data_IF_696630699947
#
_entry.id   IF_696630699947
#
_cell.length_a   1.000
_cell.length_b   1.000
_cell.length_c   1.000
_cell.angle_alpha   90.00
_cell.angle_beta   90.00
_cell.angle_gamma   90.00
#
_symmetry.space_group_name_H-M   'P 1'
#
loop_
_entity.id
_entity.type
_entity.pdbx_description
1 polymer ?
#
# COMPACT_ATOMS: atom_id res chain seq x y z
N UNK A 1 18.85 47.88 54.89
CA UNK A 1 18.15 48.04 53.64
C UNK A 1 19.16 46.58 52.91
N UNK A 2 18.40 45.50 53.21
CA UNK A 2 18.54 44.07 53.34
C UNK A 2 17.84 43.28 51.74
N UNK A 3 18.73 43.59 51.02
CA UNK A 3 18.02 43.11 49.83
C UNK A 3 18.30 41.49 49.77
N UNK A 4 17.36 40.63 50.00
CA UNK A 4 17.11 39.25 50.05
C UNK A 4 16.46 39.11 48.49
N UNK A 5 17.51 38.52 47.29
CA UNK A 5 16.65 37.82 46.21
C UNK A 5 17.60 36.49 45.79
N UNK A 6 16.67 35.68 46.14
CA UNK A 6 17.26 33.93 46.20
C UNK A 6 16.13 33.90 44.84
N UNK A 7 17.06 33.50 43.51
CA UNK A 7 16.34 33.40 42.54
C UNK A 7 17.22 31.83 42.11
N UNK A 8 16.72 30.94 43.19
CA UNK A 8 17.14 29.52 42.39
C UNK A 8 16.35 29.42 41.14
N UNK A 9 17.10 29.28 39.72
CA UNK A 9 16.46 28.52 38.77
C UNK A 9 17.29 27.63 38.53
N UNK A 10 17.36 25.97 39.09
CA UNK A 10 18.00 24.84 38.49
C UNK A 10 17.71 24.94 37.27
N UNK A 11 18.43 23.98 36.72
CA UNK A 11 17.67 23.40 35.27
C UNK A 11 16.62 22.44 35.53
N UNK A 12 15.15 23.11 35.63
CA UNK A 12 14.68 21.77 35.15
C UNK A 12 14.51 20.68 34.00
N UNK A 13 15.75 19.90 33.50
CA UNK A 13 15.39 18.90 32.86
C UNK A 13 13.80 18.20 33.08
N UNK A 14 12.90 18.67 33.14
CA UNK A 14 11.64 17.41 33.39
C UNK A 14 11.96 17.01 31.62
N UNK A 15 11.87 15.77 31.68
CA UNK A 15 11.86 14.55 30.23
C UNK A 15 10.66 15.70 29.52
N UNK A 16 11.82 15.93 28.35
CA UNK A 16 11.18 16.52 27.64
C UNK A 16 9.82 15.41 27.00
N UNK A 17 8.39 15.67 27.26
CA UNK A 17 7.70 14.98 26.83
C UNK A 17 7.50 14.81 25.24
N UNK A 18 7.66 13.65 24.65
CA UNK A 18 7.17 13.96 23.42
C UNK A 18 6.40 13.09 22.57
N UNK A 19 5.96 13.31 21.29
CA UNK A 19 4.95 12.76 21.02
C UNK A 19 5.38 11.71 20.66
N UNK A 20 4.81 10.49 21.17
CA UNK A 20 5.08 8.55 20.96
C UNK A 20 3.87 8.76 19.91
N UNK A 21 3.96 7.26 19.26
CA UNK A 21 3.37 6.70 18.57
C UNK A 21 2.54 5.61 18.83
N UNK A 22 1.71 5.58 18.81
CA UNK A 22 1.07 4.11 19.56
C UNK A 22 0.82 2.74 18.79
N UNK A 23 0.38 3.12 17.64
CA UNK A 23 -0.09 1.73 16.65
C UNK A 23 0.40 2.32 15.02
N UNK A 24 0.37 1.54 14.37
CA UNK A 24 0.26 1.30 12.52
C UNK A 24 -1.17 0.55 12.46
N UNK A 25 -1.75 1.09 11.64
CA UNK A 25 -2.93 0.14 10.45
C UNK A 25 -2.59 0.44 8.75
N UNK A 26 -2.77 -0.12 8.28
CA UNK A 26 -2.47 -0.13 6.81
C UNK A 26 -3.30 -0.97 5.89
N UNK A 27 -3.83 0.12 4.97
CA UNK A 27 -5.30 -0.11 3.82
C UNK A 27 -4.23 -0.40 2.36
N UNK A 28 -4.98 -0.65 1.60
CA UNK A 28 -4.51 -0.40 -0.34
C UNK A 28 -4.00 0.55 -0.43
N UNK A 29 -4.33 1.60 -0.20
CA UNK A 29 -3.98 3.27 -0.71
C UNK A 29 -3.65 4.20 0.56
N UNK A 30 -3.38 3.49 2.10
CA UNK A 30 -2.93 4.19 2.61
C UNK A 30 -2.35 3.91 4.16
N UNK A 31 -1.52 4.32 4.59
CA UNK A 31 -1.22 4.01 6.22
C UNK A 31 -1.57 4.83 7.21
N UNK A 32 -2.25 4.45 8.33
CA UNK A 32 -2.58 5.44 9.60
C UNK A 32 -1.38 5.14 10.68
N UNK A 33 -1.29 6.11 11.54
CA UNK A 33 -0.03 6.31 12.35
C UNK A 33 -0.76 6.83 13.80
N UNK A 34 -0.94 5.80 14.56
CA UNK A 34 -1.27 6.70 15.55
C UNK A 34 -0.63 6.51 16.37
N UNK A 35 -0.69 8.22 16.90
CA UNK A 35 0.15 8.90 18.15
C UNK A 35 -0.83 8.88 19.66
N UNK A 36 -0.28 9.13 20.38
CA UNK A 36 -0.25 8.93 21.97
C UNK A 36 -0.91 10.51 22.52
N UNK A 37 -0.97 11.02 21.76
CA UNK A 37 -1.87 12.54 21.57
C UNK A 37 -2.34 13.42 20.44
N UNK A 38 -3.16 14.27 20.77
CA UNK A 38 -4.24 14.86 19.86
C UNK A 38 -3.03 15.40 18.84
N UNK A 39 -2.80 15.40 17.52
CA UNK A 39 -2.12 16.00 16.48
C UNK A 39 -2.62 16.93 16.19
N UNK A 40 -1.69 18.43 15.85
CA UNK A 40 -1.65 19.79 15.23
C UNK A 40 -2.27 19.94 13.92
N UNK A 41 -3.40 20.25 13.91
CA UNK A 41 -3.85 20.57 12.36
C UNK A 41 -2.63 20.94 11.02
N UNK A 42 -1.90 21.38 11.69
CA UNK A 42 -1.14 21.90 10.50
C UNK A 42 -0.12 20.43 10.07
N UNK A 43 -0.12 19.57 10.44
CA UNK A 43 0.50 18.11 10.04
C UNK A 43 -0.05 17.88 8.60
N UNK A 44 -1.04 18.16 8.09
CA UNK A 44 -1.28 18.05 6.68
C UNK A 44 -0.80 18.73 5.99
N UNK A 45 -0.24 19.87 6.27
CA UNK A 45 0.17 20.61 4.94
C UNK A 45 1.93 19.98 4.82
N UNK A 46 2.58 19.51 5.43
CA UNK A 46 3.31 18.99 5.49
C UNK A 46 3.87 18.55 3.80
N UNK A 47 5.16 18.58 3.35
CA UNK A 47 5.43 18.53 1.98
C UNK A 47 5.71 16.48 2.06
N UNK A 48 4.86 16.02 1.33
CA UNK A 48 4.24 14.91 1.19
C UNK A 48 5.41 13.60 0.68
N UNK A 49 6.89 14.44 0.38
CA UNK A 49 8.21 14.06 0.27
C UNK A 49 9.04 13.69 1.28
N UNK A 50 8.32 14.32 2.37
CA UNK A 50 9.49 14.45 3.26
C UNK A 50 8.77 13.09 4.20
N UNK A 51 8.13 12.53 3.91
CA UNK A 51 7.47 10.77 3.98
C UNK A 51 8.44 9.86 3.30
N UNK A 52 8.75 8.80 3.50
CA UNK A 52 9.09 7.93 2.86
C UNK A 52 8.29 6.52 3.13
N UNK A 53 8.48 5.69 1.86
CA UNK A 53 7.66 4.17 2.22
C UNK A 53 8.73 3.57 1.03
N UNK A 54 9.59 2.76 1.26
CA UNK A 54 10.17 1.99 0.20
C UNK A 54 10.45 0.63 0.79
N UNK A 55 10.51 -0.54 0.23
CA UNK A 55 10.73 -2.20 0.37
C UNK A 55 12.41 -2.00 0.33
N UNK A 56 12.12 -3.75 0.67
CA UNK A 56 13.61 -4.16 0.90
C UNK A 56 14.73 -3.71 -0.58
N UNK A 57 14.14 -4.15 -1.88
CA UNK A 57 14.19 -3.72 -2.90
C UNK A 57 14.19 -3.37 -3.55
N UNK A 58 14.12 -1.98 -2.87
CA UNK A 58 13.97 -0.25 -3.19
C UNK A 58 12.74 0.34 -3.98
N UNK A 59 11.70 -0.70 -4.47
CA UNK A 59 10.53 -0.22 -4.57
C UNK A 59 9.93 0.64 -4.11
N UNK A 60 9.13 1.98 -4.12
CA UNK A 60 8.84 2.78 -3.49
C UNK A 60 7.28 2.97 -3.92
N UNK A 61 6.22 3.37 -2.92
CA UNK A 61 5.15 3.54 -2.61
C UNK A 61 4.68 5.16 -2.34
N UNK A 62 4.32 5.62 -3.38
CA UNK A 62 4.57 7.04 -3.34
C UNK A 62 3.32 7.75 -2.49
N UNK A 63 3.55 8.97 -1.53
CA UNK A 63 2.45 9.55 -0.57
C UNK A 63 1.53 10.90 -1.33
N UNK A 64 0.47 10.41 -1.52
CA UNK A 64 -0.47 11.73 -2.10
C UNK A 64 -0.49 12.63 -1.67
N UNK A 65 -0.96 12.07 -0.38
CA UNK A 65 -1.92 13.11 0.67
C UNK A 65 -2.03 13.27 2.06
N UNK A 66 -1.97 13.65 3.02
CA UNK A 66 -2.27 13.91 4.79
C UNK A 66 -3.40 14.09 5.09
N UNK A 67 -4.31 13.19 6.06
CA UNK A 67 -5.15 13.30 6.52
C UNK A 67 -5.70 12.76 8.02
N UNK A 68 -6.15 14.27 8.73
CA UNK A 68 -6.01 13.66 10.48
C UNK A 68 -7.61 12.70 10.42
N UNK A 69 -7.46 11.53 10.19
CA UNK A 69 -8.67 10.66 10.32
C UNK A 69 -9.57 10.75 11.48
N UNK A 70 -8.43 11.04 12.72
CA UNK A 70 -8.98 10.80 13.81
C UNK A 70 -8.57 11.75 14.88
N UNK A 71 -8.59 12.48 16.10
CA UNK A 71 -7.51 13.43 16.63
C UNK A 71 -6.13 13.19 17.07
N UNK A 72 -5.50 12.16 17.10
CA UNK A 72 -4.54 11.25 17.42
C UNK A 72 -4.11 10.23 15.97
N UNK A 73 -4.75 10.03 14.93
CA UNK A 73 -4.71 9.15 13.51
C UNK A 73 -4.53 10.23 12.50
N UNK A 74 -3.01 10.61 11.82
CA UNK A 74 -2.58 10.59 10.83
C UNK A 74 -2.91 9.59 9.54
N UNK A 75 -3.07 9.76 8.97
CA UNK A 75 -3.72 8.84 7.59
C UNK A 75 -2.63 9.58 6.54
N UNK A 76 -1.65 8.51 6.15
CA UNK A 76 -1.07 8.78 5.10
C UNK A 76 -1.54 8.35 3.97
N UNK A 77 -2.25 8.86 2.73
CA UNK A 77 -2.95 8.00 1.40
C UNK A 77 -1.52 8.11 0.97
N UNK A 78 -1.72 7.11 -0.05
CA UNK A 78 -0.39 6.52 -0.43
C UNK A 78 -0.90 6.43 -2.23
N UNK A 79 -0.21 5.99 -2.94
CA UNK A 79 -0.16 5.01 -4.17
C UNK A 79 -0.68 3.33 -3.79
N UNK A 80 -0.91 2.32 -4.43
CA UNK A 80 -1.56 1.45 -4.19
C UNK A 80 -0.17 0.53 -3.58
N UNK A 81 -0.23 -0.42 -2.55
CA UNK A 81 1.04 -1.21 -2.55
C UNK A 81 0.79 -2.75 -3.21
N UNK A 82 2.37 -3.00 -3.04
CA UNK A 82 2.23 -4.75 -3.73
C UNK A 82 2.07 -5.71 -2.41
N UNK A 83 0.88 -6.33 -2.69
CA UNK A 83 0.47 -7.87 -1.41
C UNK A 83 1.73 -8.19 -1.03
N UNK A 84 1.81 -8.09 0.28
CA UNK A 84 3.16 -9.02 1.19
C UNK A 84 3.91 -8.61 0.84
N UNK A 85 4.31 -7.39 0.23
CA UNK A 85 5.52 -6.50 0.04
C UNK A 85 6.11 -6.33 1.69
N UNK A 86 7.37 -6.39 2.03
CA UNK A 86 7.49 -5.77 3.58
C UNK A 86 7.97 -4.06 2.86
N UNK A 87 7.49 -3.23 3.44
CA UNK A 87 7.94 -1.86 3.60
C UNK A 87 8.29 -1.47 5.17
N UNK A 88 9.18 -0.45 4.83
CA UNK A 88 9.40 0.36 5.75
C UNK A 88 8.54 1.84 5.63
N UNK A 89 8.20 2.44 6.72
CA UNK A 89 7.35 3.49 6.78
C UNK A 89 8.55 4.70 7.45
N UNK A 90 9.29 5.52 6.84
CA UNK A 90 10.04 6.29 7.86
C UNK A 90 9.20 7.73 7.80
N UNK A 91 9.16 8.22 9.10
CA UNK A 91 8.28 10.01 8.86
C UNK A 91 9.43 10.47 9.35
N UNK A 92 9.34 12.28 8.73
CA UNK A 92 10.08 12.62 9.09
C UNK A 92 10.18 13.48 10.30
N UNK A 93 11.47 14.11 10.48
CA UNK A 93 12.21 14.41 12.03
C UNK A 93 11.81 15.38 12.18
N UNK A 94 11.13 16.23 11.45
CA UNK A 94 10.64 17.61 12.04
C UNK A 94 9.42 17.68 11.34
N UNK A 95 8.15 18.42 12.08
CA UNK A 95 6.75 18.82 11.54
C UNK A 95 5.74 17.88 12.20
N UNK A 96 5.85 16.93 12.76
CA UNK A 96 4.82 16.30 13.35
C UNK A 96 5.08 16.33 15.26
N UNK A 97 4.17 17.46 15.28
CA UNK A 97 3.49 17.83 16.79
C UNK A 97 2.37 17.81 17.62
N UNK A 98 1.97 17.46 18.48
CA UNK A 98 1.09 17.64 18.82
C UNK A 98 0.02 18.78 19.20
N UNK A 99 -1.22 18.71 19.74
CA UNK A 99 -1.64 20.13 19.73
C UNK A 99 -1.07 21.18 20.66
N UNK A 100 -0.54 20.58 21.77
CA UNK A 100 0.16 20.71 22.89
C UNK A 100 1.32 21.43 22.72
N UNK A 101 1.99 21.12 21.34
CA UNK A 101 3.16 21.65 20.86
C UNK A 101 4.36 20.38 21.13
N UNK A 102 4.02 19.46 21.81
CA UNK A 102 4.57 18.69 22.29
C UNK A 102 5.47 18.03 20.65
N UNK A 103 6.52 17.44 19.63
CA UNK A 103 7.09 17.62 19.05
C UNK A 103 7.28 15.85 18.94
N UNK A 104 7.34 14.96 17.55
CA UNK A 104 7.87 13.62 17.27
C UNK A 104 9.20 13.96 17.73
N UNK A 105 10.15 13.59 18.45
CA UNK A 105 11.76 13.83 18.99
C UNK A 105 12.45 12.46 17.82
N UNK A 106 12.10 11.85 17.24
CA UNK A 106 12.85 10.53 17.43
C UNK A 106 12.58 10.20 16.00
N UNK A 107 13.40 9.97 14.94
CA UNK A 107 13.32 9.59 13.38
C UNK A 107 12.45 7.99 13.49
N UNK A 108 11.47 8.38 13.30
CA UNK A 108 10.13 7.17 13.29
C UNK A 108 10.58 6.34 12.40
N UNK A 109 11.01 4.78 12.69
CA UNK A 109 11.07 3.63 11.27
C UNK A 109 10.09 2.40 11.52
N UNK A 110 9.54 2.52 10.76
CA UNK A 110 8.59 0.92 11.13
C UNK A 110 8.28 0.03 9.53
N UNK A 111 8.18 -1.36 9.92
CA UNK A 111 8.19 -2.03 8.91
C UNK A 111 6.48 -2.47 9.16
N UNK A 112 5.99 -2.92 7.76
CA UNK A 112 4.71 -3.20 7.74
C UNK A 112 4.48 -3.66 6.14
N UNK A 113 3.69 -4.55 6.03
CA UNK A 113 3.16 -5.90 5.07
C UNK A 113 2.50 -5.12 4.67
N UNK A 114 2.59 -4.44 2.83
CA UNK A 114 1.62 -3.82 2.03
C UNK A 114 0.84 -4.53 1.83
N UNK A 115 -0.27 -3.80 1.93
CA UNK A 115 -1.76 -3.78 0.82
C UNK A 115 -1.67 -4.18 -0.33
N UNK A 116 -2.03 -4.74 -1.46
CA UNK A 116 -2.91 -4.21 -2.86
C UNK A 116 -4.67 -4.90 -2.75
N UNK A 117 -4.92 -4.16 -4.15
CA UNK A 117 -5.87 -4.77 -4.52
C UNK A 117 -5.84 -5.76 -5.32
N UNK A 118 -6.57 -7.19 -5.26
CA UNK A 118 -6.39 -8.41 -6.26
C UNK A 118 -6.33 -8.13 -7.24
N UNK A 119 -5.71 -8.46 -8.51
CA UNK A 119 -6.16 -8.17 -9.90
C UNK A 119 -7.38 -8.83 -9.85
N UNK A 120 -8.30 -8.53 -11.10
CA UNK A 120 -9.39 -9.28 -11.41
C UNK A 120 -9.67 -9.00 -12.99
N UNK A 121 -10.12 -9.98 -13.76
CA UNK A 121 -9.81 -10.35 -15.17
C UNK A 121 -11.14 -8.98 -15.57
N UNK A 122 -10.42 -8.22 -16.13
CA UNK A 122 -11.02 -7.23 -16.88
C UNK A 122 -11.94 -7.46 -18.24
N UNK A 123 -11.24 -8.12 -19.02
CA UNK A 123 -11.68 -8.67 -20.45
C UNK A 123 -11.36 -10.56 -19.99
N UNK A 124 -12.31 -10.83 -21.12
CA UNK A 124 -11.73 -12.27 -21.89
C UNK A 124 -12.40 -12.10 -23.27
N UNK A 125 -11.21 -12.25 -24.18
CA UNK A 125 -11.88 -12.35 -25.41
C UNK A 125 -11.45 -13.17 -26.40
N UNK A 126 -12.13 -13.97 -27.04
CA UNK A 126 -11.98 -14.71 -28.18
C UNK A 126 -11.26 -14.27 -29.06
N UNK A 127 -10.05 -15.21 -29.90
CA UNK A 127 -9.30 -14.10 -31.49
C UNK A 127 -9.99 -14.80 -32.30
N UNK A 128 -9.66 -16.37 -32.09
CA UNK A 128 -9.95 -17.46 -32.68
C UNK A 128 -10.63 -18.52 -32.23
N UNK A 129 -10.74 -19.47 -32.98
CA UNK A 129 -11.73 -20.96 -33.14
C UNK A 129 -10.40 -22.09 -31.37
N UNK A 130 -9.61 -21.03 -30.73
CA UNK A 130 -8.66 -21.70 -30.33
C UNK A 130 -7.95 -20.83 -29.28
N UNK A 131 -7.79 -19.58 -29.63
CA UNK A 131 -7.38 -18.47 -29.15
C UNK A 131 -7.69 -17.92 -28.00
N UNK A 132 -7.91 -17.40 -26.85
CA UNK A 132 -8.49 -16.48 -26.30
C UNK A 132 -7.43 -15.41 -25.38
N UNK A 133 -8.10 -13.61 -25.69
CA UNK A 133 -7.20 -13.11 -24.27
C UNK A 133 -7.54 -12.82 -23.75
N UNK A 134 -7.03 -12.90 -22.34
CA UNK A 134 -7.61 -12.76 -21.14
C UNK A 134 -6.63 -11.28 -20.30
N UNK A 135 -7.29 -10.07 -19.88
CA UNK A 135 -6.87 -9.18 -19.65
C UNK A 135 -6.66 -9.06 -18.26
N UNK A 136 -5.94 -8.43 -17.45
CA UNK A 136 -5.96 -8.04 -16.18
C UNK A 136 -6.18 -6.29 -15.50
N UNK A 137 -6.56 -6.44 -14.75
CA UNK A 137 -6.92 -4.58 -14.38
C UNK A 137 -5.46 -4.36 -14.48
N UNK A 138 -4.23 -5.17 -13.96
CA UNK A 138 -2.86 -4.64 -13.29
C UNK A 138 -2.26 -5.83 -14.30
N UNK A 139 -0.45 -5.59 -13.90
CA UNK A 139 0.25 -6.63 -14.21
C UNK A 139 0.13 -7.71 -12.81
N UNK A 140 0.52 -9.10 -13.29
CA UNK A 140 -0.01 -10.21 -12.80
C UNK A 140 1.40 -11.12 -12.46
N UNK A 141 2.11 -11.92 -11.82
CA UNK A 141 2.91 -12.53 -12.00
C UNK A 141 3.29 -13.68 -12.80
N UNK A 142 3.48 -13.45 -13.92
CA UNK A 142 3.61 -13.98 -14.93
C UNK A 142 4.26 -15.65 -14.77
N UNK A 143 4.98 -16.13 -13.85
CA UNK A 143 4.82 -17.56 -13.20
C UNK A 143 3.79 -17.91 -12.78
N UNK A 144 2.48 -17.31 -12.10
CA UNK A 144 1.13 -17.84 -11.85
C UNK A 144 0.38 -17.74 -13.10
N UNK A 145 0.45 -16.91 -13.76
CA UNK A 145 -0.74 -16.63 -15.12
C UNK A 145 -0.36 -17.41 -16.62
N UNK A 146 0.99 -18.02 -16.34
CA UNK A 146 1.48 -18.80 -17.08
C UNK A 146 1.13 -20.31 -17.15
N UNK A 147 0.33 -20.71 -15.61
CA UNK A 147 -0.07 -21.74 -15.31
C UNK A 147 -1.09 -22.03 -15.77
N UNK A 148 -1.54 -22.90 -16.98
CA UNK A 148 -3.19 -23.73 -17.61
C UNK A 148 -3.87 -23.98 -16.23
N UNK A 149 -3.58 -24.61 -15.55
CA UNK A 149 -4.76 -25.02 -14.28
C UNK A 149 -5.33 -23.98 -13.47
N UNK A 150 -4.70 -22.63 -13.47
CA UNK A 150 -5.35 -21.75 -13.17
C UNK A 150 -6.66 -20.98 -13.84
N UNK A 151 -6.92 -21.51 -14.96
CA UNK A 151 -8.09 -21.14 -15.90
C UNK A 151 -9.32 -22.23 -16.36
N UNK A 152 -10.44 -22.35 -15.86
CA UNK A 152 -11.39 -23.01 -16.15
C UNK A 152 -12.32 -22.52 -17.27
N UNK A 153 -13.07 -22.98 -17.76
CA UNK A 153 -14.07 -22.83 -18.70
C UNK A 153 -15.28 -23.37 -18.38
N UNK A 154 -16.54 -22.81 -18.70
CA UNK A 154 -17.93 -23.59 -18.62
C UNK A 154 -18.34 -22.71 -19.89
N UNK A 155 -18.99 -23.87 -20.89
CA UNK A 155 -18.95 -25.50 -20.63
C UNK A 155 -17.31 -25.59 -21.01
N UNK A 156 -17.17 -27.01 -20.80
CA UNK A 156 -15.38 -27.18 -20.33
C UNK A 156 -14.74 -27.27 -21.65
N UNK A 157 -13.66 -26.34 -21.85
CA UNK A 157 -12.61 -25.97 -22.62
C UNK A 157 -11.56 -26.35 -21.84
N UNK A 158 -10.42 -27.29 -22.78
CA UNK A 158 -9.27 -27.44 -22.10
C UNK A 158 -8.18 -26.35 -22.37
N UNK A 159 -7.51 -25.68 -21.67
CA UNK A 159 -6.34 -25.04 -21.45
C UNK A 159 -4.80 -25.79 -21.78
N UNK A 160 -4.66 -25.73 -23.37
CA UNK A 160 -2.96 -25.92 -23.32
C UNK A 160 -1.82 -25.47 -23.36
N UNK A 161 -1.84 -24.17 -23.06
CA UNK A 161 -1.06 -23.39 -22.82
C UNK A 161 -1.25 -21.88 -22.99
N UNK A 162 -0.78 -21.15 -21.62
CA UNK A 162 -0.87 -19.95 -21.15
C UNK A 162 0.42 -19.03 -22.15
N UNK A 163 0.43 -17.82 -22.64
CA UNK A 163 1.71 -17.25 -23.09
C UNK A 163 1.09 -15.39 -22.61
N UNK A 164 2.66 -15.09 -21.99
CA UNK A 164 2.60 -13.69 -22.05
C UNK A 164 2.50 -12.91 -22.97
N UNK A 165 1.78 -11.93 -23.13
CA UNK A 165 1.77 -11.03 -24.11
C UNK A 165 2.34 -9.93 -23.74
N UNK A 166 1.94 -9.01 -22.52
CA UNK A 166 2.22 -7.75 -21.91
C UNK A 166 2.10 -8.38 -19.82
N UNK A 167 2.51 -7.86 -19.24
CA UNK A 167 2.60 -7.70 -17.89
C UNK A 167 0.75 -7.66 -17.08
N UNK A 168 0.06 -7.23 -18.24
CA UNK A 168 -1.59 -7.50 -18.17
C UNK A 168 -2.40 -8.20 -18.54
N UNK A 169 -1.71 -8.58 -19.76
CA UNK A 169 -2.47 -9.72 -21.10
C UNK A 169 -1.64 -10.69 -20.87
N UNK A 170 -2.45 -11.49 -20.98
CA UNK A 170 -2.05 -13.29 -21.79
C UNK A 170 -2.84 -14.11 -22.51
N UNK A 171 -2.22 -14.63 -23.43
CA UNK A 171 -3.27 -15.75 -24.82
C UNK A 171 -3.13 -16.93 -24.02
N UNK A 172 -4.59 -17.15 -23.69
CA UNK A 172 -4.62 -18.99 -23.66
C UNK A 172 -5.02 -19.56 -25.22
N UNK A 173 -3.99 -20.61 -25.33
CA UNK A 173 -4.37 -21.73 -26.20
C UNK A 173 -5.05 -23.11 -25.58
N UNK A 174 -6.24 -22.97 -26.46
CA UNK A 174 -7.66 -24.33 -26.14
C UNK A 174 -7.96 -24.92 -26.98
N UNK A 175 -8.31 -26.10 -26.54
CA UNK A 175 -8.95 -26.72 -27.13
C UNK A 175 -10.18 -26.25 -28.58
N UNK A 176 -10.51 -26.92 -29.42
CA UNK A 176 -11.22 -26.05 -30.32
C UNK A 176 -12.37 -25.83 -29.36
N UNK A 177 -13.01 -24.32 -29.92
CA UNK A 177 -14.61 -23.89 -29.46
C UNK A 177 -15.76 -24.23 -30.50
N UNK A 178 -16.32 -24.23 -29.53
CA UNK A 178 -17.73 -24.24 -30.18
C UNK A 178 -18.71 -23.13 -30.71
N UNK A 179 -18.68 -23.57 -32.29
CA UNK A 179 -19.65 -22.36 -32.96
C UNK A 179 -20.56 -22.06 -32.17
N UNK A 180 -21.02 -20.49 -31.85
CA UNK A 180 -22.51 -20.20 -31.41
C UNK A 180 -22.33 -20.23 -29.94
N UNK A 181 -21.43 -20.66 -29.46
CA UNK A 181 -21.21 -21.24 -27.87
C UNK A 181 -20.72 -20.22 -27.18
N UNK A 182 -21.30 -19.60 -26.13
CA UNK A 182 -21.17 -18.84 -25.07
C UNK A 182 -20.04 -19.56 -23.90
N UNK A 183 -18.85 -19.11 -23.54
CA UNK A 183 -17.51 -19.63 -22.74
C UNK A 183 -17.90 -18.66 -21.54
N UNK A 184 -17.94 -18.99 -20.17
CA UNK A 184 -16.96 -18.51 -19.03
C UNK A 184 -15.86 -18.99 -18.50
N UNK A 185 -14.96 -17.61 -18.41
CA UNK A 185 -13.62 -18.20 -17.30
C UNK A 185 -13.79 -17.76 -16.60
N UNK A 186 -12.92 -19.08 -15.69
CA UNK A 186 -13.28 -18.25 -13.92
C UNK A 186 -11.43 -18.15 -13.94
N UNK A 187 -11.04 -17.47 -13.27
CA UNK A 187 -9.64 -17.32 -12.99
C UNK A 187 -9.34 -17.46 -11.72
N UNK A 188 -8.03 -18.09 -11.44
CA UNK A 188 -7.85 -17.95 -9.52
C UNK A 188 -6.08 -18.59 -9.85
N UNK A 189 -6.08 -18.43 -8.32
CA UNK A 189 -4.44 -18.27 -7.83
C UNK A 189 -3.81 -17.11 -8.92
N UNK A 190 -3.63 -15.95 -8.88
CA UNK A 190 -2.81 -15.36 -9.45
C UNK A 190 -2.88 -13.86 -8.98
N UNK A 191 -1.32 -13.55 -8.51
CA UNK A 191 -1.42 -12.65 -7.88
C UNK A 191 -0.85 -11.32 -8.86
N UNK A 192 -0.73 -10.19 -7.94
CA UNK A 192 0.14 -9.22 -8.48
C UNK A 192 1.77 -9.23 -8.00
#
# INVERSE_FOLDING_TARGET
MSLLITHGLGPTTGPSASLQINSLSVGAGYVSVEFTATLNPMVVQLETSLFSITSNSGAQVSVKSLEIAAPSVLKINTTEQTTGVTYTLALPRVGIVSSDGMPLTTPYSANFTGIGIAPVTVLARSIDAKTIHVIFSEGVRSEEATVPSNYSFVPSLSVISVTKINDSQYELTTSKQSDLTLYTVTVSNIRD
#
